data_IF_740252110288
#
_entry.id   IF_740252110288
#
_cell.length_a   1.000
_cell.length_b   1.000
_cell.length_c   1.000
_cell.angle_alpha   90.00
_cell.angle_beta   90.00
_cell.angle_gamma   90.00
#
_symmetry.space_group_name_H-M   'P 1'
#
loop_
_entity.id
_entity.type
_entity.pdbx_description
1 polymer ?
#
# COMPACT_ATOMS: atom_id res chain seq x y z
N UNK A 1 -36.37 -10.96 26.94
CA UNK A 1 -34.83 -10.85 26.40
C UNK A 1 -35.15 -11.74 25.01
N UNK A 2 -35.22 -10.97 23.62
CA UNK A 2 -35.75 -11.27 22.56
C UNK A 2 -34.10 -12.26 21.55
N UNK A 3 -34.22 -13.33 21.85
CA UNK A 3 -32.99 -13.76 20.72
C UNK A 3 -33.10 -13.81 19.03
N UNK A 4 -32.36 -12.54 18.96
CA UNK A 4 -31.89 -12.10 17.42
C UNK A 4 -31.30 -13.63 17.08
N UNK A 5 -31.85 -14.58 16.58
CA UNK A 5 -31.39 -15.80 15.57
C UNK A 5 -30.39 -15.33 14.86
N UNK A 6 -28.86 -15.35 15.29
CA UNK A 6 -27.93 -15.20 14.01
C UNK A 6 -28.04 -15.77 12.95
N UNK A 7 -28.55 -14.71 11.99
CA UNK A 7 -28.91 -15.39 10.26
C UNK A 7 -27.52 -16.31 10.19
N UNK A 8 -28.00 -17.54 9.81
CA UNK A 8 -26.88 -18.53 9.55
C UNK A 8 -25.59 -17.74 8.39
N UNK A 9 -24.47 -17.38 8.59
CA UNK A 9 -23.59 -16.93 7.68
C UNK A 9 -23.48 -18.05 6.39
N UNK A 10 -24.71 -18.77 6.02
CA UNK A 10 -24.68 -19.73 5.12
C UNK A 10 -25.89 -19.23 4.26
N UNK A 11 -26.83 -18.48 5.12
CA UNK A 11 -27.66 -17.55 4.18
C UNK A 11 -27.66 -15.77 3.13
N UNK A 12 -26.00 -15.69 2.95
CA UNK A 12 -25.99 -14.37 2.60
C UNK A 12 -24.64 -14.55 2.10
N UNK A 13 -24.46 -14.05 1.16
CA UNK A 13 -22.92 -13.62 -0.10
C UNK A 13 -21.92 -13.23 1.18
N UNK A 14 -20.74 -14.11 -0.09
CA UNK A 14 -19.31 -13.70 1.07
C UNK A 14 -19.27 -12.19 0.92
N UNK A 15 -19.88 -11.40 -0.18
CA UNK A 15 -19.80 -10.09 -0.12
C UNK A 15 -20.85 -9.47 1.00
N UNK A 16 -21.85 -9.89 1.63
CA UNK A 16 -22.48 -9.82 2.59
C UNK A 16 -22.40 -9.56 3.83
N UNK A 17 -21.09 -10.98 3.91
CA UNK A 17 -20.12 -11.17 5.06
C UNK A 17 -18.95 -10.33 5.22
N UNK A 18 -18.43 -9.34 4.46
CA UNK A 18 -17.50 -8.55 4.26
C UNK A 18 -17.80 -7.18 4.37
N UNK A 19 -19.18 -6.74 4.22
CA UNK A 19 -19.54 -5.81 4.76
C UNK A 19 -20.39 -5.32 5.43
N UNK A 20 -20.49 -6.61 6.40
CA UNK A 20 -21.07 -6.83 7.78
C UNK A 20 -20.24 -6.37 9.03
N UNK A 21 -19.08 -6.55 8.50
CA UNK A 21 -17.91 -6.56 8.90
C UNK A 21 -17.54 -5.19 9.42
N UNK A 22 -17.92 -3.96 8.42
CA UNK A 22 -17.55 -2.66 8.80
C UNK A 22 -18.70 -1.66 8.90
N UNK A 23 -18.44 -0.97 10.18
CA UNK A 23 -19.71 0.12 10.57
C UNK A 23 -19.76 1.35 9.65
N UNK A 24 -20.76 0.58 8.40
CA UNK A 24 -21.66 1.70 7.99
C UNK A 24 -21.85 2.92 8.32
N UNK A 25 -22.81 2.77 9.65
CA UNK A 25 -23.41 3.67 10.31
C UNK A 25 -22.59 4.90 10.34
N UNK A 26 -20.90 4.55 10.60
CA UNK A 26 -20.12 5.41 10.54
C UNK A 26 -19.93 6.20 9.39
N UNK A 27 -19.39 5.73 8.02
CA UNK A 27 -19.78 6.90 7.17
C UNK A 27 -20.72 7.54 7.41
N UNK A 28 -21.89 7.84 7.43
CA UNK A 28 -23.12 8.45 7.30
C UNK A 28 -22.91 9.27 8.69
N UNK A 29 -22.33 8.89 9.62
CA UNK A 29 -21.43 10.33 10.90
C UNK A 29 -20.90 11.17 10.69
N UNK A 30 -19.66 10.29 9.39
CA UNK A 30 -18.73 11.10 8.70
C UNK A 30 -18.98 12.04 7.80
N UNK A 31 -20.02 11.71 7.35
CA UNK A 31 -20.82 12.51 6.44
C UNK A 31 -21.88 13.83 6.58
N UNK A 32 -22.43 13.79 8.14
CA UNK A 32 -22.95 14.35 8.60
C UNK A 32 -22.81 16.17 8.39
N UNK A 33 -21.80 16.38 8.69
CA UNK A 33 -21.31 17.45 8.32
C UNK A 33 -20.80 17.81 6.87
N UNK A 34 -21.02 17.33 5.78
CA UNK A 34 -20.85 17.38 4.52
C UNK A 34 -21.56 18.34 3.78
N UNK A 35 -21.38 19.19 2.58
CA UNK A 35 -22.09 20.23 2.38
C UNK A 35 -23.15 19.18 1.52
N UNK A 36 -22.94 18.16 0.75
CA UNK A 36 -23.77 17.18 -0.09
C UNK A 36 -24.29 16.21 0.54
N UNK A 37 -25.72 16.44 1.50
CA UNK A 37 -26.11 14.92 1.39
C UNK A 37 -26.42 14.61 0.65
N UNK A 38 -26.88 12.78 1.52
CA UNK A 38 -27.47 11.93 0.42
C UNK A 38 -28.63 12.37 0.66
N UNK A 39 -29.70 11.15 -0.49
CA UNK A 39 -31.12 11.71 -1.00
C UNK A 39 -31.19 10.24 -0.96
N UNK A 40 -31.19 9.55 -2.61
CA UNK A 40 -31.70 8.46 -2.70
C UNK A 40 -30.27 7.32 -2.61
N UNK A 41 -29.13 7.56 -2.60
CA UNK A 41 -28.03 7.17 -2.95
C UNK A 41 -26.97 7.30 -1.35
N UNK A 42 -27.10 6.49 -0.41
CA UNK A 42 -26.46 6.52 0.99
C UNK A 42 -25.15 6.69 0.54
N UNK A 43 -23.89 7.52 1.86
CA UNK A 43 -22.27 7.52 1.15
C UNK A 43 -21.95 6.36 1.70
N UNK A 44 -22.68 5.35 2.46
CA UNK A 44 -22.37 3.73 2.90
C UNK A 44 -22.67 3.15 1.35
N UNK A 45 -23.26 3.13 0.93
CA UNK A 45 -24.02 2.25 -0.45
C UNK A 45 -23.32 3.09 -1.79
N UNK A 46 -22.67 4.15 -1.26
CA UNK A 46 -21.75 4.61 -2.39
C UNK A 46 -20.35 4.16 -2.33
N UNK A 47 -19.37 3.62 -1.21
CA UNK A 47 -18.87 3.16 -1.40
C UNK A 47 -18.56 1.83 -1.46
N UNK A 48 -19.72 1.18 -0.83
CA UNK A 48 -20.01 -0.43 -0.55
C UNK A 48 -20.20 -1.03 -2.83
N UNK A 49 -20.18 0.13 -3.29
CA UNK A 49 -20.36 -0.23 -4.48
C UNK A 49 -19.24 -0.24 -5.64
N UNK A 50 -18.70 0.80 -4.91
CA UNK A 50 -17.06 1.11 -5.50
C UNK A 50 -16.16 -0.19 -4.87
N UNK A 51 -16.80 -0.80 -3.91
CA UNK A 51 -15.33 -1.75 -3.06
C UNK A 51 -15.87 -2.73 -4.34
N UNK A 52 -17.18 -3.10 -4.52
CA UNK A 52 -17.56 -4.54 -5.07
C UNK A 52 -17.16 -4.24 -6.60
N UNK A 53 -17.10 -2.83 -7.28
CA UNK A 53 -16.34 -2.75 -8.59
C UNK A 53 -15.01 -3.09 -8.15
N UNK A 54 -14.45 -2.75 -7.21
CA UNK A 54 -12.64 -3.23 -6.92
C UNK A 54 -12.62 -4.83 -7.05
N UNK A 55 -13.70 -5.46 -6.06
CA UNK A 55 -13.17 -7.01 -6.08
C UNK A 55 -13.99 -7.45 -7.74
N UNK A 56 -14.55 -7.12 -8.44
CA UNK A 56 -15.12 -7.91 -9.17
C UNK A 56 -14.55 -7.11 -10.83
N UNK A 57 -12.88 -6.49 -10.64
CA UNK A 57 -12.76 -5.73 -11.70
C UNK A 57 -13.59 -5.28 -12.37
N UNK A 58 -14.59 -4.65 -12.77
CA UNK A 58 -15.61 -3.68 -13.35
C UNK A 58 -14.86 -2.58 -14.00
N UNK A 59 -14.99 -2.22 -14.82
CA UNK A 59 -14.08 -1.13 -15.96
C UNK A 59 -15.07 -0.01 -15.98
N UNK A 60 -16.33 0.10 -15.21
CA UNK A 60 -17.40 1.25 -14.97
C UNK A 60 -18.49 1.45 -14.13
N UNK A 61 -18.93 2.38 -14.18
CA UNK A 61 -19.73 3.15 -13.36
C UNK A 61 -21.39 2.68 -13.70
N UNK A 62 -21.11 2.18 -15.14
CA UNK A 62 -22.84 1.43 -15.63
C UNK A 62 -22.12 0.00 -15.25
N UNK A 63 -21.17 -0.72 -15.81
CA UNK A 63 -21.28 -2.14 -15.34
C UNK A 63 -21.16 -2.59 -13.63
N UNK A 64 -21.25 -1.57 -12.53
CA UNK A 64 -21.36 -1.09 -11.53
C UNK A 64 -22.62 -1.43 -11.17
N UNK A 65 -23.36 -0.58 -11.73
CA UNK A 65 -24.86 -0.49 -11.64
C UNK A 65 -25.57 -1.14 -12.29
N UNK A 66 -25.13 -1.99 -12.93
CA UNK A 66 -25.80 -3.21 -14.08
C UNK A 66 -25.05 -4.57 -13.16
N UNK A 67 -24.51 -4.64 -12.86
CA UNK A 67 -24.17 -5.65 -11.41
C UNK A 67 -24.84 -5.62 -10.45
N UNK A 68 -25.01 -4.16 -9.67
CA UNK A 68 -25.77 -4.12 -8.81
C UNK A 68 -27.39 -4.10 -9.23
N UNK A 69 -28.31 -3.71 -10.19
CA UNK A 69 -29.11 -4.54 -11.03
C UNK A 69 -29.31 -6.09 -10.40
N UNK A 70 -28.84 -6.57 -11.20
CA UNK A 70 -29.05 -8.29 -11.68
C UNK A 70 -28.58 -8.58 -10.21
N UNK A 71 -28.05 -7.93 -9.09
CA UNK A 71 -27.92 -8.76 -7.60
C UNK A 71 -28.64 -8.19 -6.76
N UNK A 72 -29.72 -7.30 -7.14
CA UNK A 72 -30.20 -6.35 -6.26
C UNK A 72 -30.80 -7.06 -5.13
N UNK A 73 -31.45 -8.13 -5.12
CA UNK A 73 -32.11 -9.02 -4.13
C UNK A 73 -31.08 -9.46 -2.95
N UNK A 74 -29.74 -9.98 -3.45
CA UNK A 74 -28.56 -9.86 -2.91
C UNK A 74 -28.45 -8.68 -2.11
N UNK A 75 -28.17 -8.25 -2.89
CA UNK A 75 -27.46 -6.20 -2.25
C UNK A 75 -28.94 -5.59 -1.35
N UNK A 76 -29.34 -5.93 -1.01
CA UNK A 76 -31.32 -5.50 -0.53
C UNK A 76 -31.22 -6.21 0.96
N UNK A 77 -30.13 -6.91 1.33
CA UNK A 77 -30.00 -8.03 2.15
C UNK A 77 -28.69 -6.96 2.96
N UNK A 78 -28.51 -6.50 2.51
CA UNK A 78 -26.77 -5.53 2.98
C UNK A 78 -27.72 -4.59 3.34
N UNK A 79 -27.64 -3.97 4.68
CA UNK A 79 -28.05 -2.80 5.21
C UNK A 79 -27.31 -1.42 4.46
N UNK A 80 -27.75 -0.47 3.49
CA UNK A 80 -27.59 0.87 3.07
C UNK A 80 -27.00 0.49 1.52
N UNK A 81 -27.39 -0.89 1.17
CA UNK A 81 -26.65 -0.56 -0.16
C UNK A 81 -27.87 -0.91 -1.14
N UNK A 82 -27.83 0.11 -2.26
CA UNK A 82 -29.22 0.61 -3.04
C UNK A 82 -28.99 0.15 -4.38
N UNK A 83 -29.66 -0.62 -5.60
CA UNK A 83 -29.09 -0.62 -6.62
C UNK A 83 -29.33 1.32 -7.43
N UNK A 84 -28.38 2.07 -7.79
CA UNK A 84 -27.99 3.38 -7.88
C UNK A 84 -28.90 3.35 -9.43
N UNK A 85 -29.02 4.58 -10.15
CA UNK A 85 -29.39 5.03 -11.67
C UNK A 85 -27.80 5.55 -12.01
N UNK A 86 -27.17 5.41 -12.93
CA UNK A 86 -25.58 5.29 -13.44
C UNK A 86 -25.38 7.19 -13.10
N UNK A 87 -26.53 7.96 -13.37
CA UNK A 87 -26.36 9.23 -12.93
C UNK A 87 -26.54 9.95 -11.85
N UNK A 88 -27.48 9.14 -10.89
CA UNK A 88 -26.75 9.39 -9.27
C UNK A 88 -25.47 8.82 -8.70
N UNK A 89 -24.99 8.06 -9.36
CA UNK A 89 -24.13 7.17 -8.90
C UNK A 89 -22.89 7.84 -9.15
N UNK A 90 -22.59 8.23 -10.94
CA UNK A 90 -21.97 9.01 -11.41
C UNK A 90 -21.44 10.77 -10.92
N UNK A 91 -22.80 11.46 -10.48
CA UNK A 91 -23.18 12.27 -9.93
C UNK A 91 -22.84 12.50 -8.01
N UNK A 92 -22.81 11.33 -7.70
CA UNK A 92 -21.98 11.27 -6.37
C UNK A 92 -20.90 11.38 -6.39
N UNK A 93 -20.32 10.50 -7.15
CA UNK A 93 -18.68 10.22 -7.22
C UNK A 93 -17.88 11.92 -7.67
N UNK A 94 -18.46 12.40 -8.59
CA UNK A 94 -18.10 13.75 -8.65
C UNK A 94 -18.19 14.92 -7.39
N UNK A 95 -19.13 14.81 -7.08
CA UNK A 95 -19.46 15.83 -6.35
C UNK A 95 -19.34 16.15 -4.41
N UNK A 96 -19.51 14.69 -4.40
CA UNK A 96 -19.17 14.36 -2.86
C UNK A 96 -17.72 14.43 -2.52
N UNK A 97 -17.59 14.84 -1.08
CA UNK A 97 -15.94 14.62 -0.36
C UNK A 97 -15.32 14.08 -0.35
N UNK A 98 -14.87 13.48 -0.77
CA UNK A 98 -13.58 11.84 -0.71
C UNK A 98 -12.71 11.87 0.77
N UNK A 99 -13.01 12.86 1.33
CA UNK A 99 -12.10 12.76 2.98
C UNK A 99 -13.49 12.33 3.79
N UNK A 100 -14.43 11.82 3.26
CA UNK A 100 -15.06 10.34 3.65
C UNK A 100 -14.91 9.17 3.84
N UNK A 101 -14.39 8.92 3.12
CA UNK A 101 -13.92 7.98 2.73
C UNK A 101 -12.56 7.48 2.89
N UNK A 102 -11.11 8.31 3.13
CA UNK A 102 -10.30 8.62 3.97
C UNK A 102 -10.61 8.71 5.62
N UNK A 103 -11.30 9.48 5.90
CA UNK A 103 -11.53 9.56 7.64
C UNK A 103 -12.24 8.03 7.63
N UNK A 104 -12.84 7.37 7.16
CA UNK A 104 -13.18 5.91 7.18
C UNK A 104 -12.34 5.17 7.47
N UNK A 105 -11.40 4.62 6.29
CA UNK A 105 -9.80 3.94 6.09
C UNK A 105 -9.60 4.20 7.63
N UNK A 106 -8.88 5.09 7.40
CA UNK A 106 -8.07 5.40 9.24
C UNK A 106 -9.12 5.31 10.34
N UNK A 107 -10.47 5.25 10.59
CA UNK A 107 -11.27 4.69 11.29
C UNK A 107 -11.30 2.91 11.38
N UNK A 108 -11.22 2.16 10.31
CA UNK A 108 -11.31 0.94 9.98
C UNK A 108 -9.76 0.25 10.39
N UNK A 109 -8.37 1.25 9.93
CA UNK A 109 -7.53 0.34 10.56
C UNK A 109 -7.22 0.47 12.03
N UNK A 110 -7.89 1.84 12.37
CA UNK A 110 -7.94 1.65 14.38
C UNK A 110 -8.73 0.50 14.84
N UNK A 111 -9.70 0.63 14.30
CA UNK A 111 -10.90 -0.42 14.70
C UNK A 111 -10.35 -1.83 14.81
N UNK A 112 -9.96 -2.15 13.59
CA UNK A 112 -9.36 -3.88 13.10
C UNK A 112 -7.95 -3.69 14.57
N UNK A 113 -7.43 -2.61 14.66
CA UNK A 113 -6.22 -2.42 15.06
C UNK A 113 -6.33 -3.01 16.69
N UNK A 114 -7.61 -2.52 17.05
CA UNK A 114 -8.50 -2.43 18.80
C UNK A 114 -8.98 -3.92 18.98
N UNK A 115 -9.88 -4.16 17.73
CA UNK A 115 -10.17 -5.37 18.00
C UNK A 115 -9.47 -6.84 17.57
N UNK A 116 -8.01 -6.46 17.17
CA UNK A 116 -7.34 -7.50 16.97
C UNK A 116 -5.64 -7.23 17.15
N UNK A 117 -4.82 -7.10 17.99
CA UNK A 117 -3.84 -6.20 18.44
C UNK A 117 -2.89 -6.53 17.69
N UNK A 118 -2.76 -8.32 17.46
CA UNK A 118 -1.38 -9.00 16.73
C UNK A 118 -1.99 -8.39 14.97
N UNK A 119 -2.73 -7.36 14.82
CA UNK A 119 -2.37 -7.07 13.26
C UNK A 119 -1.82 -6.25 13.17
N UNK A 120 -1.86 -5.31 13.97
CA UNK A 120 -1.25 -3.77 13.89
C UNK A 120 0.09 -3.98 14.07
N UNK A 121 0.22 -4.68 15.22
CA UNK A 121 1.70 -5.04 16.43
C UNK A 121 2.25 -6.40 15.34
N UNK A 122 2.47 -6.45 14.08
CA UNK A 122 3.27 -7.52 13.62
C UNK A 122 4.98 -7.61 13.73
N UNK A 123 5.42 -8.44 14.11
CA UNK A 123 7.11 -8.00 14.65
C UNK A 123 7.45 -8.38 13.48
N UNK A 124 8.52 -7.72 13.31
CA UNK A 124 9.68 -7.69 12.12
C UNK A 124 10.17 -9.22 12.15
N UNK A 125 10.28 -9.40 10.65
CA UNK A 125 10.58 -11.03 10.23
C UNK A 125 11.66 -11.26 9.44
N UNK A 126 12.71 -12.10 9.01
CA UNK A 126 13.25 -12.57 7.87
C UNK A 126 14.81 -11.90 8.54
N UNK A 127 15.55 -10.89 7.86
CA UNK A 127 17.05 -10.40 8.08
C UNK A 127 16.16 -9.21 9.19
N UNK A 128 15.23 -8.75 9.43
CA UNK A 128 14.43 -7.22 10.14
C UNK A 128 13.90 -8.52 11.79
N UNK A 129 14.24 -9.46 11.66
CA UNK A 129 13.93 -10.09 12.85
C UNK A 129 14.64 -9.59 14.47
N UNK A 130 15.95 -9.18 14.31
CA UNK A 130 16.51 -8.49 15.28
C UNK A 130 15.79 -7.12 16.07
N UNK A 131 14.79 -6.27 15.21
CA UNK A 131 14.04 -5.36 15.38
C UNK A 131 13.13 -5.48 16.08
N UNK A 132 12.99 -6.27 16.40
CA UNK A 132 11.64 -7.09 17.10
C UNK A 132 10.42 -6.36 16.98
N UNK A 133 9.86 -5.29 17.35
CA UNK A 133 8.48 -4.21 17.58
C UNK A 133 9.24 -2.72 16.82
N UNK A 134 10.50 -2.63 16.47
CA UNK A 134 10.60 -1.59 16.01
C UNK A 134 10.29 -1.06 14.94
N UNK A 135 9.50 0.53 14.75
CA UNK A 135 8.53 0.73 13.70
C UNK A 135 9.67 0.94 12.34
N UNK A 136 9.43 0.23 11.40
CA UNK A 136 10.20 0.39 10.02
C UNK A 136 9.25 0.93 9.01
N UNK A 137 9.39 1.78 8.68
CA UNK A 137 8.79 2.84 7.38
C UNK A 137 9.52 2.68 6.37
N UNK A 138 8.85 2.38 5.06
CA UNK A 138 9.05 2.25 3.65
C UNK A 138 8.09 3.75 3.14
N UNK A 139 8.86 4.64 2.25
CA UNK A 139 7.99 5.93 1.99
C UNK A 139 8.68 5.08 0.20
N UNK A 140 7.49 6.18 -0.23
CA UNK A 140 7.66 6.08 -2.00
C UNK A 140 6.18 6.67 -2.55
N UNK A 141 6.03 7.13 -3.61
CA UNK A 141 5.41 7.36 -4.90
C UNK A 141 4.82 6.27 -6.09
N UNK A 142 3.59 6.24 -6.04
CA UNK A 142 3.26 5.54 -7.39
C UNK A 142 2.62 6.65 -7.90
N UNK A 143 2.89 6.72 -9.52
CA UNK A 143 1.66 7.64 -10.58
C UNK A 143 1.47 6.79 -11.13
N UNK A 144 -0.15 7.18 -10.52
CA UNK A 144 -1.29 6.30 -11.48
C UNK A 144 -1.88 7.11 -12.85
N UNK A 145 -1.71 6.59 -13.91
CA UNK A 145 -2.17 7.13 -15.21
C UNK A 145 -4.05 7.66 -15.06
N UNK A 146 -3.62 8.53 -15.63
CA UNK A 146 -5.24 9.14 -15.80
C UNK A 146 -5.69 9.61 -17.23
N UNK A 147 -7.02 9.19 -18.01
CA UNK A 147 -7.27 9.30 -18.95
C UNK A 147 -6.93 11.12 -19.86
N UNK A 148 -6.65 11.15 -20.70
CA UNK A 148 -6.49 12.85 -20.98
C UNK A 148 -7.13 13.72 -20.94
N UNK A 149 -8.56 13.40 -21.21
CA UNK A 149 -9.54 14.37 -21.34
C UNK A 149 -10.12 15.64 -20.52
N UNK A 150 -9.69 15.14 -19.17
CA UNK A 150 -10.65 16.21 -18.14
C UNK A 150 -9.77 16.35 -16.83
N UNK A 151 -8.96 16.17 -16.51
CA UNK A 151 -7.98 16.73 -15.15
C UNK A 151 -7.65 18.07 -15.20
N UNK A 152 -8.17 19.41 -15.41
CA UNK A 152 -7.22 20.11 -15.05
C UNK A 152 -6.08 20.46 -13.98
N UNK A 153 -6.72 19.84 -12.98
CA UNK A 153 -5.90 19.41 -11.29
C UNK A 153 -4.70 18.33 -11.37
N UNK A 154 -4.62 17.78 -12.44
CA UNK A 154 -3.72 16.56 -12.64
C UNK A 154 -2.91 16.41 -14.15
N UNK A 155 -2.84 17.73 -14.22
CA UNK A 155 -1.71 17.91 -16.07
C UNK A 155 -0.28 17.24 -15.05
N UNK A 156 -0.05 16.46 -16.36
CA UNK A 156 1.17 15.93 -16.27
C UNK A 156 2.15 16.13 -17.51
N UNK A 157 3.13 15.66 -17.57
CA UNK A 157 4.10 16.05 -18.85
C UNK A 157 3.19 15.87 -19.92
N UNK A 158 3.44 16.92 -21.43
CA UNK A 158 2.94 16.63 -22.69
C UNK A 158 1.51 16.12 -22.77
N UNK A 159 0.63 16.60 -22.47
CA UNK A 159 -1.01 15.84 -22.41
C UNK A 159 -1.18 14.84 -21.79
N UNK A 160 -0.63 14.82 -20.50
CA UNK A 160 -0.97 13.32 -19.91
C UNK A 160 -1.44 14.00 -18.84
N UNK A 161 -2.46 13.17 -18.68
CA UNK A 161 -2.97 13.20 -16.90
C UNK A 161 -2.36 12.26 -15.61
N UNK A 162 -1.99 12.46 -14.60
CA UNK A 162 -1.75 11.93 -13.83
C UNK A 162 -2.19 12.02 -12.19
N UNK A 163 -2.72 11.30 -11.61
CA UNK A 163 -2.25 11.74 -10.19
C UNK A 163 -1.82 10.99 -9.55
N UNK A 164 -0.59 11.28 -8.09
CA UNK A 164 0.28 10.61 -7.36
C UNK A 164 -0.45 10.45 -6.21
N UNK A 165 -0.09 8.70 -5.77
CA UNK A 165 -0.40 8.54 -4.20
C UNK A 165 1.13 7.98 -4.05
N UNK A 166 1.33 9.17 -2.86
CA UNK A 166 2.64 9.17 -1.58
C UNK A 166 2.16 8.17 -0.83
N UNK A 167 2.89 7.04 -0.28
CA UNK A 167 2.43 6.43 0.85
C UNK A 167 3.51 6.33 1.73
N UNK A 168 3.46 6.25 2.93
CA UNK A 168 4.23 5.62 3.99
C UNK A 168 3.85 4.41 4.90
N UNK A 169 4.58 3.25 4.16
CA UNK A 169 4.28 1.88 4.78
C UNK A 169 5.00 1.14 5.54
N UNK A 170 3.99 0.77 7.04
CA UNK A 170 4.76 -0.69 8.19
C UNK A 170 5.34 -1.27 7.18
N UNK A 171 6.40 -1.98 6.85
CA UNK A 171 7.32 -3.19 6.65
C UNK A 171 7.15 -4.44 7.28
N UNK A 172 6.68 -4.30 8.17
CA UNK A 172 6.19 -5.27 9.02
C UNK A 172 4.65 -6.03 9.45
N UNK A 173 3.59 -5.03 8.66
CA UNK A 173 2.35 -5.42 8.66
C UNK A 173 1.96 -5.08 7.10
N UNK A 174 2.88 -4.42 6.05
CA UNK A 174 2.40 -4.21 4.85
C UNK A 174 1.25 -3.59 4.54
N UNK A 175 0.61 -2.44 5.78
CA UNK A 175 -0.01 -1.25 5.46
C UNK A 175 0.31 -0.06 5.55
N UNK A 176 -0.58 0.56 4.57
CA UNK A 176 -0.07 2.21 4.65
C UNK A 176 -0.45 2.88 5.79
N UNK A 177 0.08 3.50 6.56
CA UNK A 177 0.23 4.00 7.38
C UNK A 177 0.16 5.33 7.29
N UNK A 178 0.45 5.98 6.38
CA UNK A 178 0.26 7.41 5.49
C UNK A 178 -0.06 7.63 4.06
N UNK A 179 -1.20 7.99 3.96
CA UNK A 179 -1.45 8.39 2.48
C UNK A 179 -1.71 9.55 2.00
N UNK A 180 -1.08 10.33 0.65
CA UNK A 180 -1.95 11.94 0.22
C UNK A 180 -1.55 11.37 -1.19
N UNK A 181 -2.97 11.97 -1.87
CA UNK A 181 -3.56 11.93 -3.35
C UNK A 181 -2.95 13.01 -3.76
N UNK A 182 -2.13 13.71 -4.38
CA UNK A 182 -1.69 15.23 -5.59
C UNK A 182 -1.93 14.61 -6.98
N UNK A 183 -1.85 16.08 -7.34
CA UNK A 183 -1.09 15.73 -9.09
C UNK A 183 -0.06 15.33 -9.03
N UNK A 184 0.40 14.38 -10.46
CA UNK A 184 1.56 14.24 -10.52
C UNK A 184 2.95 15.38 -10.82
N UNK A 185 2.54 16.43 -10.45
CA UNK A 185 3.56 17.52 -10.83
C UNK A 185 4.30 18.18 -9.74
N UNK A 186 3.88 17.31 -8.17
CA UNK A 186 4.72 17.14 -6.96
C UNK A 186 5.96 16.42 -6.93
N UNK A 187 7.17 17.11 -6.96
CA UNK A 187 8.50 16.45 -6.63
C UNK A 187 8.08 15.77 -4.80
N UNK A 188 8.68 14.63 -4.82
CA UNK A 188 8.35 13.46 -4.10
C UNK A 188 9.40 14.22 -2.60
N UNK A 189 10.67 14.74 -2.34
CA UNK A 189 11.35 15.70 -1.92
C UNK A 189 10.71 15.98 -1.18
N UNK A 190 9.28 17.43 -1.13
CA UNK A 190 8.91 18.34 -0.45
C UNK A 190 7.62 17.69 0.18
N UNK A 191 6.85 16.23 -0.05
CA UNK A 191 6.18 16.02 1.06
C UNK A 191 6.43 15.02 1.65
N UNK A 192 7.99 14.67 1.90
CA UNK A 192 8.97 13.63 2.90
C UNK A 192 8.60 14.19 4.17
N UNK A 193 8.55 15.36 4.41
CA UNK A 193 8.35 15.68 5.43
C UNK A 193 6.86 15.76 6.47
N UNK A 194 6.07 16.08 5.40
CA UNK A 194 4.37 15.79 5.82
C UNK A 194 4.47 14.57 6.01
N UNK A 195 4.82 13.46 5.09
CA UNK A 195 4.54 11.98 5.39
C UNK A 195 5.48 10.98 6.61
N UNK A 196 6.32 12.49 7.10
CA UNK A 196 6.97 11.40 8.47
C UNK A 196 7.13 12.85 9.76
N UNK A 197 5.81 13.64 9.80
CA UNK A 197 6.06 14.53 11.05
C UNK A 197 5.46 14.21 12.27
N UNK A 198 4.42 13.00 11.96
CA UNK A 198 4.32 12.09 13.13
C UNK A 198 4.93 10.64 13.35
N UNK A 199 6.13 10.73 12.94
CA UNK A 199 7.12 10.08 13.78
C UNK A 199 7.70 9.88 14.84
N UNK A 200 8.38 8.86 15.38
CA UNK A 200 9.07 9.97 16.77
C UNK A 200 10.74 8.98 17.22
N UNK A 201 10.97 9.72 17.79
CA UNK A 201 12.61 8.81 18.06
C UNK A 201 12.88 7.04 18.11
N UNK A 202 13.64 6.62 17.73
CA UNK A 202 13.31 5.26 17.69
C UNK A 202 13.08 4.64 16.33
N UNK A 203 12.39 5.19 15.50
CA UNK A 203 11.50 5.15 13.90
C UNK A 203 12.85 5.00 13.27
N UNK A 204 12.63 4.14 11.73
CA UNK A 204 13.35 3.68 11.03
C UNK A 204 12.76 4.20 9.66
N UNK A 205 13.23 5.65 8.54
CA UNK A 205 12.12 5.94 7.73
C UNK A 205 13.54 5.18 6.73
N UNK A 206 13.01 4.60 5.60
CA UNK A 206 13.64 4.43 4.30
C UNK A 206 12.87 4.81 3.22
N UNK A 207 13.87 5.54 2.61
CA UNK A 207 13.73 6.12 1.19
C UNK A 207 14.34 6.06 -0.41
N UNK A 208 13.91 6.31 -1.24
CA UNK A 208 14.16 6.02 -2.46
C UNK A 208 15.21 7.26 -2.84
N UNK A 209 15.77 7.55 -4.05
CA UNK A 209 16.40 8.69 -4.36
C UNK A 209 15.53 9.92 -4.57
N UNK A 210 13.93 10.07 -4.58
CA UNK A 210 12.98 10.75 -5.17
C UNK A 210 13.12 11.81 -3.64
N UNK A 211 13.63 10.72 -2.75
CA UNK A 211 13.28 11.09 -1.63
C UNK A 211 14.30 12.01 -1.05
N UNK A 212 15.71 11.78 -1.45
CA UNK A 212 16.90 12.27 -0.68
C UNK A 212 17.09 14.08 -0.83
N UNK A 213 16.87 14.23 0.75
CA UNK A 213 16.97 15.94 0.70
C UNK A 213 18.07 15.91 2.21
N UNK A 214 19.05 16.44 1.67
CA UNK A 214 19.42 16.47 3.33
C UNK A 214 19.22 17.98 4.68
N UNK A 215 18.15 18.55 3.81
CA UNK A 215 17.52 19.84 4.92
C UNK A 215 16.50 18.11 5.65
N UNK A 216 15.91 17.26 4.73
CA UNK A 216 14.43 16.23 5.80
C UNK A 216 15.45 15.05 6.28
N UNK A 217 16.91 15.04 5.79
CA UNK A 217 17.85 14.15 6.53
C UNK A 217 17.73 14.45 8.06
N UNK A 218 18.53 16.54 7.92
CA UNK A 218 18.87 16.46 9.36
C UNK A 218 17.51 16.92 9.84
N UNK A 219 16.54 17.02 9.71
CA UNK A 219 15.09 16.45 10.26
C UNK A 219 14.88 15.43 11.23
N UNK A 220 14.94 14.06 10.61
CA UNK A 220 14.94 13.20 10.64
C UNK A 220 15.77 12.86 11.92
N UNK A 221 17.32 13.36 12.01
CA UNK A 221 18.23 12.95 12.83
C UNK A 221 18.16 13.89 13.96
N UNK A 222 17.48 15.02 14.18
CA UNK A 222 17.61 16.02 15.32
C UNK A 222 16.06 15.24 16.06
N UNK A 223 14.90 14.41 15.34
CA UNK A 223 14.37 14.06 16.02
C UNK A 223 14.29 12.62 16.70
N UNK A 224 15.60 12.01 16.54
CA UNK A 224 15.97 10.69 16.52
C UNK A 224 15.80 9.79 15.80
N UNK A 225 15.39 9.97 14.34
CA UNK A 225 14.48 9.08 13.51
C UNK A 225 15.64 8.54 13.17
N UNK A 226 15.86 7.01 12.65
CA UNK A 226 17.16 7.14 11.73
C UNK A 226 16.63 6.79 9.97
N UNK A 227 17.01 7.79 9.08
CA UNK A 227 17.38 7.27 8.05
C UNK A 227 18.09 6.10 6.89
N UNK A 228 17.33 5.74 6.32
CA UNK A 228 18.57 4.66 5.09
C UNK A 228 17.90 5.34 3.57
N UNK A 229 18.69 5.87 3.03
CA UNK A 229 18.23 6.34 1.70
C UNK A 229 19.30 5.63 0.75
N UNK A 230 19.02 5.87 -0.87
CA UNK A 230 20.39 5.32 -1.27
C UNK A 230 20.74 6.71 -1.96
N UNK A 231 21.91 7.15 -2.40
CA UNK A 231 22.68 8.05 -1.78
C UNK A 231 22.43 8.43 -4.08
N UNK A 232 22.29 9.66 -4.11
CA UNK A 232 22.43 10.60 -5.65
C UNK A 232 23.70 10.56 -5.73
N UNK A 233 23.77 10.46 -6.99
CA UNK A 233 24.83 10.77 -7.90
C UNK A 233 25.07 12.41 -7.93
N UNK A 234 26.38 12.42 -8.07
CA UNK A 234 27.72 13.93 -7.33
C UNK A 234 27.36 14.67 -6.16
N UNK A 235 26.81 13.69 -5.03
CA UNK A 235 27.02 14.25 -3.76
C UNK A 235 28.72 14.44 -3.40
N UNK A 236 28.83 15.51 -2.68
CA UNK A 236 30.40 16.17 -2.15
C UNK A 236 30.41 16.02 -1.12
N UNK A 237 31.59 15.35 -0.46
CA UNK A 237 31.87 14.56 1.05
C UNK A 237 33.03 14.38 0.86
N UNK A 238 33.88 14.36 2.29
CA UNK A 238 34.80 14.21 2.81
C UNK A 238 34.32 12.88 4.00
N UNK A 239 35.81 11.88 3.30
CA UNK A 239 35.70 11.14 4.38
C UNK A 239 36.54 11.34 5.72
N UNK A 240 36.42 11.13 7.13
CA UNK A 240 36.43 11.24 8.24
C UNK A 240 37.13 9.84 8.96
N UNK A 241 36.53 8.39 8.39
CA UNK A 241 37.05 7.47 9.52
C UNK A 241 36.25 6.47 8.59
N UNK A 242 37.44 5.29 8.25
CA UNK A 242 37.26 3.85 7.73
C UNK A 242 36.29 3.15 8.57
N UNK A 243 34.80 2.84 8.61
CA UNK A 243 34.46 1.66 9.06
C UNK A 243 34.70 0.49 8.81
N UNK A 244 34.92 0.41 7.95
CA UNK A 244 35.08 -1.35 7.06
C UNK A 244 36.01 -1.74 8.47
N UNK A 245 35.56 -3.16 8.95
CA UNK A 245 36.03 -4.07 9.45
C UNK A 245 36.70 -5.20 8.68
N UNK A 246 38.46 -5.41 9.56
CA UNK A 246 38.34 -6.54 8.70
C UNK A 246 37.92 -8.10 8.40
N UNK A 247 37.79 -8.68 7.42
CA UNK A 247 36.43 -9.81 7.53
C UNK A 247 35.16 -9.76 7.39
N UNK A 248 35.11 -8.34 7.30
CA UNK A 248 33.56 -7.88 6.62
C UNK A 248 33.18 -8.53 5.43
N UNK A 249 31.41 -8.71 5.70
CA UNK A 249 31.11 -9.92 4.78
C UNK A 249 31.32 -9.16 3.05
N UNK A 250 31.87 -10.37 2.27
CA UNK A 250 32.23 -10.27 0.80
C UNK A 250 31.35 -9.67 0.01
N UNK A 251 30.46 -8.85 -0.40
CA UNK A 251 29.75 -7.82 -0.91
C UNK A 251 29.21 -6.19 -0.12
N UNK A 252 30.19 -6.12 1.12
CA UNK A 252 30.76 -4.87 1.40
C UNK A 252 31.81 -3.80 1.09
N UNK A 253 31.58 -3.18 0.21
CA UNK A 253 33.03 -2.72 -0.74
C UNK A 253 33.73 -1.74 0.04
N UNK A 254 32.96 -0.28 0.16
CA UNK A 254 33.34 0.33 1.86
C UNK A 254 32.30 0.97 2.70
N UNK A 255 32.87 1.33 4.15
CA UNK A 255 31.96 1.39 5.25
C UNK A 255 32.51 2.91 5.54
N UNK A 256 32.31 3.77 5.20
CA UNK A 256 32.90 5.25 5.78
C UNK A 256 31.92 6.30 6.67
N UNK A 257 32.41 7.03 7.38
CA UNK A 257 32.05 8.19 8.05
C UNK A 257 32.80 9.09 7.42
N UNK A 258 31.21 10.08 6.68
CA UNK A 258 31.57 11.35 5.79
C UNK A 258 31.10 12.15 6.35
N UNK A 259 31.37 13.67 5.86
CA UNK A 259 30.82 14.66 6.50
C UNK A 259 30.61 15.43 4.64
N UNK A 260 29.56 16.01 4.45
CA UNK A 260 29.37 17.00 3.39
C UNK A 260 30.27 18.49 3.07
N UNK A 261 30.82 18.26 1.98
CA UNK A 261 31.75 19.67 1.56
C UNK A 261 31.43 20.37 0.33
N UNK A 262 30.12 20.02 -0.09
CA UNK A 262 29.65 21.02 -1.11
C UNK A 262 29.10 22.22 -0.28
N UNK A 263 29.42 23.34 -0.78
CA UNK A 263 28.90 24.90 -0.39
C UNK A 263 27.41 24.92 0.21
N UNK A 264 26.62 24.07 -0.82
CA UNK A 264 25.11 24.83 -0.48
C UNK A 264 24.77 23.36 0.86
N UNK A 265 25.47 22.32 0.30
CA UNK A 265 24.50 20.95 0.84
C UNK A 265 25.87 20.90 2.54
N UNK A 266 26.32 21.05 2.76
CA UNK A 266 26.99 21.20 4.26
C UNK A 266 26.36 22.02 5.58
N UNK A 267 25.52 23.53 4.34
CA UNK A 267 24.86 23.87 5.59
C UNK A 267 23.58 23.48 5.97
N UNK A 268 23.02 22.13 5.35
CA UNK A 268 21.58 21.69 5.42
C UNK A 268 22.14 20.61 6.45
N UNK A 269 23.14 20.15 6.55
CA UNK A 269 23.35 18.76 6.73
C UNK A 269 24.65 19.06 7.64
N UNK A 270 25.30 19.23 8.49
CA UNK A 270 26.42 19.49 9.11
C UNK A 270 27.02 18.63 9.95
N UNK A 271 26.47 17.53 10.31
CA UNK A 271 26.19 15.68 11.43
C UNK A 271 27.56 14.75 10.32
N UNK A 272 28.53 14.41 10.85
CA UNK A 272 28.72 13.37 9.86
C UNK A 272 27.80 12.29 9.61
N UNK A 273 27.68 11.63 8.77
CA UNK A 273 26.73 10.32 8.55
C UNK A 273 27.68 9.29 7.94
N UNK A 274 26.88 8.23 7.68
CA UNK A 274 27.47 6.91 7.64
C UNK A 274 27.09 6.41 6.06
N UNK A 275 28.05 6.39 4.96
CA UNK A 275 28.15 5.84 3.59
C UNK A 275 28.58 4.77 3.04
N UNK A 276 27.63 3.54 3.09
CA UNK A 276 28.10 2.36 2.21
C UNK A 276 28.09 1.57 1.20
N UNK A 277 28.95 1.65 0.77
CA UNK A 277 29.23 0.62 -0.64
C UNK A 277 28.92 -0.53 -0.58
N UNK A 278 28.07 -1.30 -1.16
CA UNK A 278 28.15 -2.89 -1.46
C UNK A 278 27.44 -3.06 -2.68
N UNK A 279 27.71 -4.23 -2.97
CA UNK A 279 26.84 -4.82 -4.10
C UNK A 279 25.57 -5.96 -3.37
N UNK A 280 24.56 -5.59 -4.19
CA UNK A 280 23.38 -6.24 -4.11
C UNK A 280 22.95 -6.89 -4.75
N UNK A 281 21.85 -7.90 -4.59
CA UNK A 281 21.61 -8.29 -5.97
C UNK A 281 20.11 -7.38 -6.71
N UNK A 282 19.94 -7.49 -7.79
CA UNK A 282 18.75 -6.46 -8.28
C UNK A 282 18.04 -7.53 -9.73
N UNK A 283 17.15 -7.93 -9.27
CA UNK A 283 16.57 -8.93 -10.49
C UNK A 283 17.56 -10.04 -10.97
N UNK A 284 18.23 -10.46 -10.11
CA UNK A 284 19.14 -11.95 -9.79
C UNK A 284 20.27 -11.26 -11.04
N UNK A 285 20.91 -9.56 -10.67
CA UNK A 285 22.10 -9.44 -11.02
C UNK A 285 22.85 -8.64 -10.58
N UNK A 286 23.75 -8.73 -10.10
CA UNK A 286 24.76 -8.07 -8.99
C UNK A 286 25.39 -6.59 -9.54
N UNK A 287 24.68 -6.08 -8.65
CA UNK A 287 24.55 -3.83 -8.57
C UNK A 287 25.00 -3.58 -7.35
N UNK A 288 26.06 -2.62 -7.98
CA UNK A 288 26.68 -2.11 -6.62
C UNK A 288 25.80 -0.93 -6.79
N UNK A 289 25.53 -0.60 -5.16
CA UNK A 289 24.99 0.26 -4.82
C UNK A 289 25.43 0.79 -3.46
N UNK A 290 25.12 2.13 -3.06
CA UNK A 290 25.61 3.29 -2.16
C UNK A 290 24.37 3.30 -1.22
N UNK A 291 24.55 3.37 -0.15
CA UNK A 291 23.66 3.71 1.04
C UNK A 291 24.03 4.82 1.94
N UNK A 292 23.03 5.72 2.79
CA UNK A 292 23.47 6.95 3.25
C UNK A 292 22.61 6.54 4.74
N UNK A 293 22.89 7.37 6.01
CA UNK A 293 22.21 6.77 7.48
C UNK A 293 23.01 7.28 8.11
N UNK A 294 22.10 8.11 9.27
CA UNK A 294 22.87 8.66 10.49
C UNK A 294 22.82 7.22 11.40
N UNK A 295 22.96 6.09 11.04
CA UNK A 295 23.01 5.34 12.08
C UNK A 295 24.32 4.49 12.47
N UNK A 296 24.92 4.82 13.04
CA UNK A 296 26.25 4.24 12.88
C UNK A 296 26.57 2.59 13.83
N UNK A 297 25.36 2.48 14.56
CA UNK A 297 25.63 1.25 15.63
C UNK A 297 25.12 0.06 14.72
N UNK A 298 24.48 -0.13 13.86
CA UNK A 298 24.25 -1.40 13.06
C UNK A 298 25.13 -1.78 12.15
N UNK A 299 25.33 -2.98 11.57
CA UNK A 299 26.38 -3.43 10.66
C UNK A 299 25.99 -3.21 9.17
N UNK A 300 27.15 -2.98 8.50
CA UNK A 300 27.05 -2.30 6.86
C UNK A 300 25.75 -3.16 6.16
N UNK A 301 25.66 -4.57 6.33
CA UNK A 301 25.25 -5.45 5.82
C UNK A 301 23.25 -5.38 6.81
N UNK A 302 22.92 -5.13 7.88
CA UNK A 302 22.03 -4.78 8.31
C UNK A 302 21.22 -3.63 7.97
N UNK A 303 21.89 -2.32 7.06
CA UNK A 303 21.32 -1.12 6.69
C UNK A 303 21.01 -1.95 5.29
N UNK A 304 21.94 -2.70 4.33
CA UNK A 304 21.69 -2.96 3.31
C UNK A 304 20.06 -3.90 3.40
N UNK A 305 19.98 -4.68 4.21
CA UNK A 305 18.75 -5.58 4.76
C UNK A 305 17.94 -4.50 4.97
N UNK A 306 18.07 -3.36 5.72
CA UNK A 306 16.70 -2.48 5.36
C UNK A 306 16.25 -2.12 4.29
N UNK A 307 17.14 -1.61 3.40
CA UNK A 307 17.13 -0.88 1.79
C UNK A 307 16.24 -1.77 1.10
N UNK A 308 16.57 -3.03 1.28
CA UNK A 308 15.77 -4.16 0.52
C UNK A 308 14.13 -4.36 0.83
N UNK A 309 14.02 -4.07 2.57
CA UNK A 309 12.63 -4.19 2.58
C UNK A 309 11.83 -2.66 2.08
N UNK A 310 12.36 -1.80 1.74
CA UNK A 310 11.37 -0.94 1.02
C UNK A 310 10.92 -1.49 -0.14
N UNK A 311 10.91 -2.57 -0.82
CA UNK A 311 10.19 -3.06 -1.88
C UNK A 311 8.72 -3.72 -1.31
N UNK A 312 8.47 -3.63 -0.13
CA UNK A 312 7.44 -3.74 1.05
C UNK A 312 6.58 -2.37 0.02
N UNK A 313 6.95 -1.48 -0.23
CA UNK A 313 5.66 0.14 -0.08
C UNK A 313 5.40 -0.69 -2.31
N UNK A 314 6.36 -1.35 -2.93
CA UNK A 314 6.49 -1.64 -4.27
C UNK A 314 5.44 -2.50 -4.26
N UNK A 315 6.03 -3.56 -3.52
CA UNK A 315 3.95 -4.41 -3.45
C UNK A 315 3.21 -4.36 -3.14
N UNK A 316 3.31 -3.02 -2.35
CA UNK A 316 1.46 -2.48 -1.97
C UNK A 316 1.26 -2.29 -3.38
N UNK A 317 1.79 -0.80 -4.01
CA UNK A 317 1.61 -0.62 -5.32
C UNK A 317 1.36 -1.66 -6.21
N UNK A 318 2.16 -2.80 -6.24
CA UNK A 318 1.65 -3.56 -7.01
C UNK A 318 0.18 -4.11 -6.60
N UNK A 319 0.01 -4.49 -5.60
CA UNK A 319 -1.30 -5.30 -4.92
C UNK A 319 -2.45 -4.04 -5.31
N UNK A 320 -2.49 -2.85 -5.03
CA UNK A 320 -3.80 -1.69 -5.40
C UNK A 320 -3.37 -1.75 -7.05
N UNK A 321 -2.57 -1.67 -8.08
CA UNK A 321 -2.43 -1.54 -9.12
C UNK A 321 -2.75 -3.12 -10.08
N UNK A 322 -2.63 -4.11 -9.86
CA UNK A 322 -2.43 -5.40 -10.47
C UNK A 322 -3.81 -5.86 -9.94
N UNK A 323 -3.96 -6.42 -8.71
CA UNK A 323 -4.57 -7.83 -8.15
C UNK A 323 -5.76 -6.86 -7.60
N UNK A 324 -6.36 -4.94 -7.53
CA UNK A 324 -7.55 -4.45 -7.19
C UNK A 324 -7.43 -3.62 -8.18
N UNK A 325 -7.25 -3.80 -9.60
CA UNK A 325 -7.19 -3.05 -10.97
C UNK A 325 -6.91 -1.53 -10.71
N UNK A 326 -6.54 -0.73 -9.99
CA UNK A 326 -6.65 0.38 -9.79
C UNK A 326 -5.82 1.35 -10.63
N UNK A 327 -6.08 0.74 -11.84
CA UNK A 327 -5.45 1.31 -13.67
C UNK A 327 -6.06 2.34 -14.48
N UNK A 328 -7.59 1.70 -13.84
CA UNK A 328 -9.19 2.11 -14.81
C UNK A 328 -9.95 2.88 -13.91
N UNK A 329 -9.99 4.46 -13.98
CA UNK A 329 -11.07 4.99 -13.15
C UNK A 329 -12.35 5.09 -13.85
N UNK A 330 -13.06 4.96 -12.71
CA UNK A 330 -15.10 5.41 -13.75
C UNK A 330 -15.24 6.81 -13.86
N UNK A 331 -14.52 7.80 -13.12
CA UNK A 331 -14.58 9.26 -13.55
C UNK A 331 -13.35 10.09 -13.70
N UNK A 332 -13.51 11.23 -14.24
CA UNK A 332 -12.11 12.07 -14.38
C UNK A 332 -11.82 13.28 -13.59
N UNK A 333 -13.14 13.55 -12.58
CA UNK A 333 -12.66 14.49 -12.03
C UNK A 333 -11.72 14.07 -10.30
N UNK A 334 -11.35 15.21 -9.50
CA UNK A 334 -10.66 14.62 -8.72
C UNK A 334 -11.56 14.00 -7.44
N UNK A 335 -12.59 14.04 -7.27
CA UNK A 335 -13.11 13.48 -6.20
C UNK A 335 -13.26 12.28 -6.56
N UNK A 336 -14.20 12.05 -7.92
CA UNK A 336 -14.10 10.32 -8.31
C UNK A 336 -12.97 9.57 -8.02
N UNK A 337 -11.86 9.91 -8.79
CA UNK A 337 -11.01 9.15 -8.38
C UNK A 337 -10.67 9.12 -7.38
N UNK A 338 -10.27 10.48 -6.04
CA UNK A 338 -9.54 9.96 -4.90
C UNK A 338 -10.98 9.13 -3.88
N UNK A 339 -12.20 9.19 -4.53
CA UNK A 339 -13.25 7.86 -3.95
C UNK A 339 -12.60 6.57 -4.33
N UNK A 340 -12.29 6.45 -5.53
CA UNK A 340 -12.01 4.66 -5.91
C UNK A 340 -10.71 4.32 -5.55
N UNK A 341 -9.51 5.77 -5.42
CA UNK A 341 -8.62 5.16 -4.61
C UNK A 341 -8.42 4.80 -2.97
N UNK A 342 -9.26 5.61 -2.53
CA UNK A 342 -9.63 5.52 -1.05
C UNK A 342 -10.73 4.01 -0.96
N UNK A 343 -11.52 3.92 -2.06
CA UNK A 343 -12.55 2.16 -2.09
C UNK A 343 -11.33 1.33 -2.06
N UNK A 344 -10.41 1.41 -3.06
CA UNK A 344 -9.27 0.57 -3.10
C UNK A 344 -8.38 0.10 -1.83
N UNK A 345 -8.11 0.92 -1.53
CA UNK A 345 -7.33 1.16 0.09
C UNK A 345 -8.28 0.16 1.35
N UNK A 346 -9.87 0.65 1.49
CA UNK A 346 -10.69 0.09 1.80
C UNK A 346 -10.63 -1.25 1.80
N UNK A 347 -10.38 -1.57 0.69
CA UNK A 347 -10.32 -3.45 -0.33
C UNK A 347 -9.02 -3.85 0.98
N UNK A 348 -8.25 -3.38 0.25
CA UNK A 348 -6.68 -3.70 0.56
C UNK A 348 -6.85 -4.09 1.94
N UNK A 349 -6.95 -3.10 2.89
CA UNK A 349 -7.09 -3.43 4.62
C UNK A 349 -7.60 -4.21 4.52
N UNK A 350 -9.53 -4.72 4.29
CA UNK A 350 -10.39 -5.23 4.57
C UNK A 350 -9.52 -6.93 3.85
N UNK A 351 -9.18 -7.20 2.69
CA UNK A 351 -8.83 -8.37 2.60
C UNK A 351 -7.35 -8.41 3.25
N UNK A 352 -6.57 -7.41 3.20
CA UNK A 352 -5.26 -8.14 4.57
C UNK A 352 -5.76 -8.31 5.74
N UNK A 353 -6.62 -7.80 6.24
CA UNK A 353 -7.82 -7.80 7.69
C UNK A 353 -8.14 -9.53 8.03
N UNK A 354 -8.66 -10.08 6.83
CA UNK A 354 -8.80 -11.37 6.40
C UNK A 354 -8.45 -12.26 6.61
N UNK A 355 -7.17 -12.19 5.84
CA UNK A 355 -6.04 -12.83 5.17
C UNK A 355 -5.41 -13.17 6.52
N UNK A 356 -5.26 -12.31 7.84
CA UNK A 356 -4.79 -12.24 9.16
C UNK A 356 -5.47 -13.74 10.03
N UNK A 357 -7.07 -12.82 9.64
CA UNK A 357 -7.89 -13.79 10.79
C UNK A 357 -7.67 -15.63 9.98
N UNK A 358 -7.46 -15.48 9.04
CA UNK A 358 -7.47 -16.79 8.51
C UNK A 358 -6.54 -17.47 8.09
N UNK A 359 -5.16 -16.52 9.35
CA UNK A 359 -3.59 -17.22 9.03
C UNK A 359 -3.05 -17.82 7.54
N UNK A 360 -3.84 -16.82 6.75
CA UNK A 360 -3.08 -17.14 4.99
C UNK A 360 -1.49 -17.15 5.12
N UNK A 361 -1.18 -17.85 4.37
CA UNK A 361 0.25 -18.39 4.15
C UNK A 361 0.46 -18.31 2.17
N UNK A 362 -0.56 -18.46 1.64
CA UNK A 362 -0.36 -18.08 0.34
C UNK A 362 -0.36 -16.88 -0.42
N UNK A 363 0.09 -16.39 -1.38
CA UNK A 363 0.44 -15.66 -2.08
C UNK A 363 -0.38 -14.57 -2.11
N UNK A 364 -0.58 -12.96 -1.88
CA UNK A 364 -1.89 -11.85 -1.73
C UNK A 364 -2.69 -12.24 -2.95
N UNK A 365 -2.19 -12.30 -3.92
CA UNK A 365 -3.09 -12.71 -5.43
C UNK A 365 -3.55 -13.76 -5.20
N UNK A 366 -3.59 -14.98 -4.82
CA UNK A 366 -4.62 -16.51 -4.30
C UNK A 366 -5.55 -15.69 -4.24
N UNK A 367 -5.39 -15.20 -2.59
CA UNK A 367 -6.27 -14.93 -1.68
C UNK A 367 -7.40 -13.97 -2.17
N UNK A 368 -6.91 -12.63 -2.85
CA UNK A 368 -8.17 -12.04 -3.58
C UNK A 368 -8.77 -12.85 -4.80
N UNK A 369 -8.36 -13.81 -5.55
CA UNK A 369 -8.85 -14.16 -6.21
C UNK A 369 -9.79 -15.39 -5.80
N UNK A 370 -9.79 -16.28 -4.72
CA UNK A 370 -10.61 -16.90 -3.96
C UNK A 370 -12.18 -15.83 -3.41
N UNK A 371 -11.73 -15.11 -3.09
CA UNK A 371 -12.18 -14.33 -2.04
C UNK A 371 -13.42 -13.49 -3.68
N UNK A 372 -12.60 -13.16 -5.04
CA UNK A 372 -13.31 -12.89 -5.80
C UNK A 372 -14.30 -13.89 -6.40
N UNK A 373 -14.12 -14.38 -6.83
CA UNK A 373 -14.64 -16.10 -7.02
C UNK A 373 -15.70 -16.16 -6.32
N UNK A 374 -15.52 -16.65 -4.66
CA UNK A 374 -16.43 -16.95 -3.63
C UNK A 374 -17.47 -15.58 -3.88
N UNK A 375 -17.44 -14.51 -4.04
CA UNK A 375 -17.97 -13.16 -3.73
C UNK A 375 -20.03 -13.03 -3.85
N UNK A 376 -20.34 -14.05 -4.45
CA UNK A 376 -21.94 -14.03 -4.54
C UNK A 376 -22.25 -15.32 -3.67
N UNK A 377 -20.94 -16.42 -3.61
CA UNK A 377 -21.43 -17.59 -2.49
C UNK A 377 -22.08 -17.41 -1.38
N UNK A 378 -23.02 -18.15 -1.23
CA UNK A 378 -23.57 -18.49 0.06
C UNK A 378 -22.94 -19.26 1.08
N UNK A 379 -21.66 -19.08 1.01
CA UNK A 379 -20.56 -20.33 1.85
C UNK A 379 -20.11 -19.25 3.60
N UNK A 380 -19.90 -20.11 4.55
CA UNK A 380 -19.06 -19.17 5.43
C UNK A 380 -17.75 -18.95 4.55
N UNK A 381 -17.84 -17.52 4.68
CA UNK A 381 -16.07 -16.87 4.56
C UNK A 381 -15.16 -17.30 5.05
N UNK A 382 -14.88 -17.59 6.39
CA UNK A 382 -14.60 -17.94 7.05
C UNK A 382 -13.70 -19.18 7.10
N UNK A 383 -14.95 -20.20 7.45
CA UNK A 383 -14.46 -21.33 6.80
C UNK A 383 -13.83 -21.39 5.60
N UNK A 384 -14.72 -20.95 4.41
CA UNK A 384 -13.99 -21.36 3.30
C UNK A 384 -12.66 -21.02 2.74
N UNK A 385 -12.27 -19.80 3.56
CA UNK A 385 -10.26 -19.19 3.63
C UNK A 385 -9.77 -20.23 4.06
N UNK A 386 -10.21 -20.19 5.98
CA UNK A 386 -9.52 -21.57 6.72
C UNK A 386 -8.97 -22.67 5.53
N UNK A 387 -9.97 -23.24 4.73
CA UNK A 387 -10.27 -24.27 4.37
C UNK A 387 -8.90 -24.40 3.33
N UNK A 388 -8.75 -23.25 2.41
CA UNK A 388 -7.88 -23.15 1.39
C UNK A 388 -6.60 -23.04 1.95
N UNK A 389 -6.61 -22.49 3.16
CA UNK A 389 -4.94 -22.30 3.81
C UNK A 389 -4.63 -23.59 4.22
N UNK A 390 -5.26 -23.97 4.80
CA UNK A 390 -4.51 -25.64 5.03
C UNK A 390 -4.18 -26.37 4.06
N UNK A 391 -5.30 -26.41 2.48
CA UNK A 391 -4.89 -27.04 1.58
C UNK A 391 -3.31 -26.28 0.41
N UNK A 392 -3.20 -25.05 1.21
CA UNK A 392 -2.05 -24.55 0.14
C UNK A 392 -0.53 -25.17 1.18
N UNK A 393 -0.08 -25.73 0.01
CA UNK A 393 1.49 -26.30 0.90
C UNK A 393 2.17 -25.32 0.88
N UNK A 394 3.35 -25.59 2.38
CA UNK A 394 4.04 -24.37 3.24
C UNK A 394 4.58 -23.80 1.91
N UNK A 395 4.68 -22.38 2.02
CA UNK A 395 6.05 -22.07 0.91
C UNK A 395 7.42 -22.25 1.04
N UNK A 396 7.59 -23.75 0.57
CA UNK A 396 9.66 -23.85 0.93
C UNK A 396 10.21 -22.39 0.11
N UNK A 397 10.21 -22.00 1.87
CA UNK A 397 11.26 -20.37 1.32
C UNK A 397 12.35 -21.39 0.18
N UNK A 398 12.85 -20.46 -1.04
CA UNK A 398 13.67 -20.52 -1.79
C UNK A 398 13.78 -21.74 -2.99
N UNK A 399 12.75 -22.21 -3.61
CA UNK A 399 12.33 -23.15 -4.25
C UNK A 399 11.89 -22.14 -5.51
N UNK A 400 12.32 -21.60 -6.52
CA UNK A 400 11.34 -21.21 -7.39
C UNK A 400 10.65 -22.33 -8.08
N UNK A 401 9.32 -22.71 -7.95
CA UNK A 401 8.73 -23.28 -8.51
C UNK A 401 8.72 -23.36 -9.87
N UNK A 402 9.78 -23.92 -10.73
CA UNK A 402 9.60 -24.42 -12.57
C UNK A 402 8.27 -24.39 -12.75
N UNK A 403 6.91 -23.82 -12.83
CA UNK A 403 5.44 -23.60 -13.44
C UNK A 403 6.02 -25.04 -14.92
N UNK A 404 4.99 -26.09 -14.17
CA UNK A 404 5.27 -26.88 -15.43
C UNK A 404 4.72 -26.62 -16.81
N UNK A 405 5.64 -26.72 -17.27
CA UNK A 405 6.05 -26.34 -18.83
C UNK A 405 4.83 -27.49 -19.45
N UNK A 406 4.25 -27.15 -20.33
CA UNK A 406 3.08 -28.51 -21.41
C UNK A 406 4.71 -28.80 -22.30
N UNK A 407 4.51 -30.03 -22.21
CA UNK A 407 5.76 -30.49 -22.99
C UNK A 407 6.05 -29.90 -24.58
N UNK A 408 6.84 -29.44 -25.04
CA UNK A 408 7.13 -28.76 -26.48
C UNK A 408 7.18 -27.15 -26.33
N UNK A 409 6.87 -26.72 -25.01
CA UNK A 409 6.65 -25.04 -25.33
C UNK A 409 7.83 -24.92 -24.31
N UNK A 410 8.67 -25.26 -23.79
CA UNK A 410 10.28 -24.74 -23.50
C UNK A 410 11.05 -23.65 -24.10
N UNK A 411 11.02 -23.99 -25.71
CA UNK A 411 11.87 -23.36 -26.00
C UNK A 411 11.13 -22.05 -26.66
N UNK A 412 9.55 -21.84 -26.71
CA UNK A 412 8.88 -20.69 -26.92
C UNK A 412 9.37 -19.62 -25.55
N UNK A 413 9.36 -20.16 -24.59
CA UNK A 413 9.76 -19.39 -23.35
C UNK A 413 10.79 -18.31 -22.95
N UNK A 414 11.78 -19.48 -23.55
CA UNK A 414 13.30 -18.58 -23.26
C UNK A 414 13.74 -17.99 -24.18
N UNK A 415 12.70 -17.92 -25.63
CA UNK A 415 13.60 -17.12 -26.52
C UNK A 415 12.66 -15.69 -26.28
N UNK A 416 10.59 -15.16 -25.35
CA UNK A 416 10.39 -14.28 -25.37
C UNK A 416 10.77 -13.62 -23.87
N UNK A 417 12.26 -14.40 -23.31
CA UNK A 417 12.46 -13.35 -21.97
C UNK A 417 14.16 -13.25 -22.45
N UNK A 418 14.63 -13.55 -23.62
CA UNK A 418 15.81 -12.91 -24.05
C UNK A 418 15.76 -11.88 -24.50
#
# INVERSE_FOLDING_TARGET
>A
MKHTTKATRRSISCFAQIVQRLPGYKIEQLAADKKIKARELSYSSQLYLLMLGQFLHAFSLNEIADIAKVHKHELSRIRGITAPLVNTFSNANRTRDPAVAESFYWLLRDMFSRETPGFRNVRNRGPLAKFKTRRIFAIDASVIPLTVSSIDWAKYIHRKSAAKMHARTNVANMLPDFVVIDSAHHHEAKKAPEMCADLHAGDVVIGDRGYYSFDFFNDLDERGITFVSREKSFMQYGVIEDLLKPGSEGNIISDEKVVLTGWSTSKKYQKPFRRIKAVVEVNGQPREMVFVTNNFNWSARTICDLYKARWTIEILFKELKQTLQLQSFYGTNANAVKWQIWAALIVHLVLRYLAFLSQWRGSYSRFVGIVRTAIWEKTDLDRLLKFYCIAAPPLEDDKVVKAPYLPGFEKAYLKAIG
#
